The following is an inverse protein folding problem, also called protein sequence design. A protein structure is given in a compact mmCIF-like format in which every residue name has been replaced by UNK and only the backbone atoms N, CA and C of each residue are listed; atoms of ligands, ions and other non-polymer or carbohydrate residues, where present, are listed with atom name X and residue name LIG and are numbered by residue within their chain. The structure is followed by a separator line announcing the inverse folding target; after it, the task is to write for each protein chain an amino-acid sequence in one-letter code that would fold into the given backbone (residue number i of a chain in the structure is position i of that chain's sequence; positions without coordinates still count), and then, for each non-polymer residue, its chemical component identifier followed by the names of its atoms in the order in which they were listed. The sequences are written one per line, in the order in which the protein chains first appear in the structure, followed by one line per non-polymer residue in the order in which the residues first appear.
data_IF_855322233288
#
_entry.id   IF_855322233288
#
_cell.length_a   1.000
_cell.length_b   1.000
_cell.length_c   1.000
_cell.angle_alpha   90.00
_cell.angle_beta   90.00
_cell.angle_gamma   90.00
#
_symmetry.space_group_name_H-M   'P 1'
#
loop_
_entity.id
_entity.type
_entity.pdbx_description
1 polymer ?
#
# COMPACT_ATOMS: atom_id res chain seq x y z
N UNK A 1 -14.60 -3.19 -10.10
CA UNK A 1 -14.53 -4.26 -10.58
C UNK A 1 -12.78 -4.24 -11.61
N UNK A 2 -11.75 -4.48 -11.48
CA UNK A 2 -10.96 -4.41 -12.37
C UNK A 2 -11.10 -5.35 -13.66
N UNK A 3 -11.88 -5.36 -14.85
CA UNK A 3 -11.53 -5.85 -15.53
C UNK A 3 -10.01 -6.98 -15.96
N UNK A 4 -10.23 -8.02 -15.57
CA UNK A 4 -8.79 -8.62 -15.15
C UNK A 4 -7.96 -8.87 -16.48
N UNK A 5 -8.66 -8.55 -17.64
CA UNK A 5 -7.69 -8.43 -19.31
C UNK A 5 -6.61 -7.56 -19.31
N UNK A 6 -6.90 -6.42 -18.30
CA UNK A 6 -6.35 -5.24 -18.50
C UNK A 6 -5.07 -4.21 -17.99
N UNK A 7 -5.18 -5.21 -16.98
CA UNK A 7 -4.10 -4.66 -15.99
C UNK A 7 -2.45 -5.23 -16.68
N UNK A 8 -1.77 -4.02 -17.07
CA UNK A 8 -0.38 -4.01 -17.32
C UNK A 8 0.93 -3.68 -15.93
N UNK A 9 2.04 -4.09 -16.73
CA UNK A 9 3.30 -3.20 -15.89
C UNK A 9 3.28 -1.89 -15.90
N UNK A 10 3.43 -1.32 -14.62
CA UNK A 10 2.89 0.44 -14.39
C UNK A 10 2.12 0.48 -14.17
N UNK A 11 1.25 -0.30 -13.98
CA UNK A 11 -0.22 -0.16 -13.32
C UNK A 11 -0.11 0.03 -11.91
N UNK A 12 -1.21 1.21 -11.44
CA UNK A 12 -1.34 1.44 -9.88
C UNK A 12 -2.69 0.54 -9.35
N UNK A 13 -3.08 0.04 -8.48
CA UNK A 13 -3.68 -1.29 -7.97
C UNK A 13 -3.71 -0.48 -6.56
N UNK A 14 -5.00 -0.94 -6.79
CA UNK A 14 -5.62 -0.36 -4.95
C UNK A 14 -5.78 -2.25 -4.45
N UNK A 15 -5.00 -2.70 -3.37
CA UNK A 15 -5.47 -4.18 -2.93
C UNK A 15 -6.00 -3.69 -1.55
N UNK A 16 -7.23 -3.96 -1.34
CA UNK A 16 -7.67 -3.47 0.21
C UNK A 16 -7.40 -2.17 0.18
N UNK A 17 -6.54 -2.09 1.41
CA UNK A 17 -6.19 -0.79 1.98
C UNK A 17 -5.05 -0.06 1.66
N UNK A 18 -4.54 -0.78 0.76
CA UNK A 18 -3.50 -0.47 0.12
C UNK A 18 -3.05 -0.12 -1.02
N UNK A 19 -2.12 0.60 -1.54
CA UNK A 19 -1.67 1.30 -3.19
C UNK A 19 -0.56 0.29 -3.59
N UNK A 20 -0.09 -0.44 -4.73
CA UNK A 20 0.90 -1.05 -5.17
C UNK A 20 1.19 -0.49 -6.95
N UNK A 21 2.06 -0.72 -7.21
CA UNK A 21 2.62 -0.61 -8.57
C UNK A 21 3.07 -1.94 -9.28
N UNK A 22 2.07 -2.75 -10.09
CA UNK A 22 2.29 -3.70 -10.85
C UNK A 22 4.04 -3.63 -11.40
N UNK A 23 4.47 -4.82 -11.18
CA UNK A 23 5.84 -4.99 -11.93
C UNK A 23 5.87 -5.91 -12.67
N UNK A 24 5.41 -6.83 -12.49
CA UNK A 24 4.98 -8.35 -13.57
C UNK A 24 3.89 -8.37 -13.25
N UNK A 25 3.47 -8.89 -14.66
CA UNK A 25 2.03 -9.82 -14.97
C UNK A 25 1.94 -11.41 -15.54
N UNK A 26 1.53 -11.96 -14.73
CA UNK A 26 1.51 -13.84 -15.18
C UNK A 26 0.05 -14.34 -15.74
N UNK A 27 -0.23 -14.50 -16.67
CA UNK A 27 -1.20 -15.22 -17.30
C UNK A 27 -1.66 -16.23 -17.57
N UNK A 28 -2.86 -16.59 -16.84
CA UNK A 28 -3.39 -18.46 -17.56
C UNK A 28 -2.78 -18.52 -18.68
N UNK A 29 -2.34 -19.64 -19.12
CA UNK A 29 -2.43 -20.18 -20.22
C UNK A 29 -3.44 -20.11 -20.86
N UNK A 30 -4.46 -20.93 -20.38
CA UNK A 30 -5.23 -21.58 -21.07
C UNK A 30 -6.54 -20.57 -21.26
N UNK A 31 -7.08 -19.40 -20.58
CA UNK A 31 -7.71 -18.38 -20.78
C UNK A 31 -7.33 -16.63 -20.88
N UNK A 32 -5.94 -17.02 -20.81
CA UNK A 32 -5.32 -15.52 -20.95
C UNK A 32 -5.80 -14.50 -19.97
N UNK A 33 -6.30 -14.99 -19.07
CA UNK A 33 -6.89 -13.41 -17.68
C UNK A 33 -5.41 -13.70 -16.75
N UNK A 34 -5.37 -12.62 -16.10
CA UNK A 34 -4.32 -12.57 -15.47
C UNK A 34 -4.74 -13.28 -14.14
N UNK A 35 -3.35 -14.18 -13.48
CA UNK A 35 -3.68 -14.88 -12.74
C UNK A 35 -2.39 -14.56 -11.34
N UNK A 36 -1.41 -13.95 -11.17
CA UNK A 36 -0.43 -13.54 -10.36
C UNK A 36 0.07 -12.21 -10.62
N UNK A 37 0.45 -11.35 -9.72
CA UNK A 37 0.70 -10.00 -10.09
C UNK A 37 2.20 -9.88 -9.28
N UNK A 38 2.69 -9.57 -9.74
CA UNK A 38 4.22 -8.72 -8.87
C UNK A 38 3.63 -7.59 -8.65
N UNK A 39 3.94 -6.90 -7.22
CA UNK A 39 3.46 -5.83 -7.01
C UNK A 39 4.64 -5.27 -6.12
N UNK A 40 4.75 -4.23 -6.17
CA UNK A 40 5.35 -3.29 -5.19
C UNK A 40 4.46 -2.62 -4.45
N UNK A 41 4.36 -3.30 -2.93
CA UNK A 41 3.35 -1.97 -2.15
C UNK A 41 3.44 -1.26 -1.34
N UNK A 42 2.71 -0.21 -1.36
CA UNK A 42 3.59 1.09 -0.16
C UNK A 42 3.27 0.07 1.31
N UNK A 43 2.63 -1.17 1.48
CA UNK A 43 2.56 -1.60 2.51
C UNK A 43 4.35 -2.14 2.92
N UNK A 44 4.80 -2.86 1.95
CA UNK A 44 5.87 -3.45 1.61
C UNK A 44 7.35 -2.38 1.95
N UNK A 45 7.07 -1.61 1.24
CA UNK A 45 8.04 -0.50 1.10
C UNK A 45 8.38 0.45 2.69
N UNK A 46 7.09 0.51 3.21
CA UNK A 46 7.25 1.27 4.64
C UNK A 46 7.78 -0.28 5.27
N UNK A 47 7.40 -1.35 5.29
CA UNK A 47 7.90 -2.06 6.36
C UNK A 47 9.25 -2.69 6.00
N UNK A 48 10.00 -2.42 4.70
CA UNK A 48 11.20 -2.31 4.79
C UNK A 48 11.36 -3.48 3.25
N UNK A 49 10.16 -4.16 3.05
CA UNK A 49 10.06 -5.23 2.25
C UNK A 49 10.12 -5.06 0.42
N UNK A 50 10.48 -5.93 0.36
CA UNK A 50 10.65 -5.74 -1.05
C UNK A 50 9.19 -6.35 -2.08
N UNK A 51 9.26 -6.51 -3.47
CA UNK A 51 7.55 -6.83 -3.52
C UNK A 51 7.44 -7.73 -3.50
N UNK A 52 5.99 -8.71 -3.89
CA UNK A 52 5.72 -9.56 -3.51
C UNK A 52 4.59 -10.29 -4.38
N UNK A 53 4.16 -11.51 -4.71
CA UNK A 53 3.43 -11.87 -5.60
C UNK A 53 1.89 -12.38 -5.17
N UNK A 54 1.17 -11.90 -5.84
CA UNK A 54 -0.07 -12.09 -5.35
C UNK A 54 -1.12 -12.58 -6.08
N UNK A 55 -1.88 -13.73 -5.91
CA UNK A 55 -2.76 -14.44 -6.67
C UNK A 55 -3.86 -14.19 -6.98
N UNK A 56 -4.20 -13.15 -7.65
CA UNK A 56 -5.76 -12.57 -7.80
C UNK A 56 -6.92 -13.75 -8.19
N UNK A 57 -6.70 -14.66 -8.24
CA UNK A 57 -7.44 -15.64 -8.80
C UNK A 57 -8.16 -16.02 -7.03
N UNK A 58 -7.22 -16.10 -6.36
CA UNK A 58 -7.54 -16.28 -4.94
C UNK A 58 -8.60 -15.75 -4.50
N UNK A 59 -8.87 -14.19 -4.76
CA UNK A 59 -9.80 -13.00 -4.07
C UNK A 59 -9.94 -11.78 -5.18
N UNK A 60 -10.45 -12.28 -6.32
CA UNK A 60 -10.54 -11.16 -7.25
C UNK A 60 -10.98 -9.72 -7.08
N UNK A 61 -12.15 -9.26 -5.60
CA UNK A 61 -12.48 -8.56 -5.34
C UNK A 61 -11.71 -7.50 -4.51
N UNK A 62 -10.26 -8.37 -4.04
CA UNK A 62 -9.44 -7.63 -3.32
C UNK A 62 -8.83 -6.96 -4.23
N UNK A 63 -8.79 -6.74 -5.25
CA UNK A 63 -7.58 -6.17 -6.01
C UNK A 63 -9.26 -5.03 -7.19
N UNK A 64 -8.46 -3.76 -6.84
CA UNK A 64 -8.93 -2.31 -8.08
C UNK A 64 -7.86 -1.76 -8.78
N UNK A 65 -8.06 -0.94 -9.78
CA UNK A 65 -7.32 -0.12 -10.49
C UNK A 65 -7.49 0.95 -9.75
N UNK A 66 -6.13 1.33 -9.27
CA UNK A 66 -6.22 2.27 -8.76
C UNK A 66 -5.24 3.77 -9.86
N UNK A 67 -5.17 5.06 -9.49
CA UNK A 67 -4.31 5.99 -10.05
C UNK A 67 -2.94 6.24 -9.28
N UNK A 68 -2.33 6.99 -10.48
CA UNK A 68 -1.08 7.48 -9.71
C UNK A 68 -1.52 8.31 -8.59
N UNK A 69 -2.22 9.34 -8.46
CA UNK A 69 -2.95 10.32 -7.70
C UNK A 69 -3.13 9.65 -6.29
N UNK A 70 -3.67 8.52 -6.46
CA UNK A 70 -4.52 8.31 -5.16
C UNK A 70 -3.21 7.35 -4.98
N UNK A 71 -2.07 6.59 -5.31
CA UNK A 71 -0.73 6.12 -4.86
C UNK A 71 -0.32 7.46 -4.16
N UNK A 72 0.06 8.65 -4.73
CA UNK A 72 1.10 9.87 -4.07
C UNK A 72 0.12 10.69 -3.25
N UNK A 73 -1.35 10.43 -2.90
CA UNK A 73 -2.14 10.69 -1.96
C UNK A 73 -1.68 9.66 -0.56
N UNK A 74 -2.37 8.56 -0.89
CA UNK A 74 -1.68 7.24 0.12
C UNK A 74 -0.56 7.38 0.91
N UNK A 75 0.50 7.90 0.30
CA UNK A 75 1.62 8.08 0.79
C UNK A 75 2.09 9.32 1.32
N UNK A 76 1.11 10.27 1.32
CA UNK A 76 1.54 11.79 1.87
C UNK A 76 0.69 10.98 2.74
N UNK A 77 -0.38 11.04 3.25
CA UNK A 77 -1.40 10.44 4.75
C UNK A 77 -0.47 9.75 5.37
N UNK A 78 0.19 8.91 4.92
CA UNK A 78 0.99 7.75 5.65
C UNK A 78 2.43 8.75 6.50
N UNK A 79 2.72 9.46 5.82
CA UNK A 79 4.26 10.40 6.12
C UNK A 79 3.65 11.36 7.18
N UNK A 80 2.17 11.54 6.62
CA UNK A 80 2.03 12.29 7.95
C UNK A 80 1.10 11.99 9.11
N UNK A 81 0.94 10.76 9.21
CA UNK A 81 0.45 9.86 10.44
C UNK A 81 1.98 9.61 10.77
N UNK A 82 2.78 9.44 9.94
CA UNK A 82 3.75 8.89 11.03
C UNK A 82 4.89 10.05 11.80
N UNK A 83 4.62 11.48 11.09
CA UNK A 83 4.76 12.24 11.85
C UNK A 83 4.36 12.95 12.90
N UNK A 84 3.26 12.54 13.17
CA UNK A 84 2.07 12.59 14.54
C UNK A 84 2.41 11.80 15.31
N UNK A 85 2.10 10.42 15.15
CA UNK A 85 2.72 9.51 16.25
C UNK A 85 3.99 9.88 16.43
N UNK A 86 5.23 10.02 15.60
CA UNK A 86 6.22 10.34 16.58
C UNK A 86 5.99 11.77 17.69
N UNK A 87 5.52 12.42 17.24
CA UNK A 87 5.10 13.57 17.91
C UNK A 87 4.34 13.00 19.65
N UNK A 88 3.61 12.04 19.24
CA UNK A 88 2.37 11.78 20.15
C UNK A 88 3.49 11.28 21.27
N UNK A 89 4.59 9.75 20.97
CA UNK A 89 5.28 9.15 21.51
C UNK A 89 6.39 10.40 22.39
N UNK A 90 6.89 11.15 21.38
CA UNK A 90 7.93 12.26 21.82
C UNK A 90 7.04 12.78 23.49
N UNK A 91 6.01 13.08 23.54
CA UNK A 91 5.38 13.95 24.43
C UNK A 91 4.84 12.71 25.39
N UNK A 92 4.74 11.62 24.82
CA UNK A 92 4.66 10.74 26.73
C UNK A 92 5.53 10.44 27.38
N UNK A 93 6.58 10.69 26.62
CA UNK A 93 8.22 10.21 27.06
C UNK A 93 8.26 11.70 27.64
N UNK A 94 8.33 12.67 27.61
CA UNK A 94 8.65 13.93 27.88
C UNK A 94 7.92 14.43 29.53
N UNK A 95 8.88 14.61 30.44
CA UNK A 95 8.84 14.74 31.94
C UNK A 95 7.54 15.95 32.34
N UNK A 96 6.90 15.36 33.16
CA UNK A 96 5.79 16.21 33.39
C UNK A 96 6.69 17.14 34.37
N UNK A 97 6.82 18.25 33.98
CA UNK A 97 7.01 19.37 34.76
C UNK A 97 6.12 19.60 35.90
N UNK A 98 6.23 19.01 36.96
CA UNK A 98 5.85 19.39 38.12
C UNK A 98 5.83 20.66 38.67
N UNK A 99 5.25 21.98 38.29
CA UNK A 99 5.23 23.16 38.83
C UNK A 99 4.98 22.85 40.02
N UNK A 100 6.11 22.56 41.33
CA UNK A 100 5.82 23.04 42.21
C UNK A 100 4.86 24.61 42.51
N UNK A 101 3.60 24.69 43.03
CA UNK A 101 3.47 25.90 43.62
C UNK A 101 4.36 26.43 44.63
N UNK A 102 4.85 27.54 44.62
CA UNK A 102 5.44 28.77 45.93
C UNK A 102 4.39 29.07 46.76
#
# INVERSE_FOLDING_TARGET
MVSEKQVVVGDVLKIHNWYGVVLEVHRDSATGDVSVLRVQTTRNVLRGYGPEYIDIRMNPEAVEIGTMDELVRDLEDRKQLSIRLEQQMLQAVAPVSIMEPS
#
